data_IF_079156636149
#
_entry.id   IF_079156636149
#
_cell.length_a   1.000
_cell.length_b   1.000
_cell.length_c   1.000
_cell.angle_alpha   90.00
_cell.angle_beta   90.00
_cell.angle_gamma   90.00
#
_symmetry.space_group_name_H-M   'P 1'
#
loop_
_entity.id
_entity.type
_entity.pdbx_description
1 polymer ?
#
# COMPACT_ATOMS: atom_id res chain seq x y z
N UNK A 1 -41.47 38.01 -38.96
CA UNK A 1 -41.12 36.42 -38.46
C UNK A 1 -40.31 35.70 -39.28
N UNK A 2 -38.94 35.91 -39.29
CA UNK A 2 -38.45 34.84 -40.63
C UNK A 2 -38.20 34.07 -39.15
N UNK A 3 -37.97 32.42 -40.02
CA UNK A 3 -37.73 31.01 -38.87
C UNK A 3 -36.30 31.15 -39.69
N UNK A 4 -35.31 31.57 -38.93
CA UNK A 4 -34.14 30.88 -39.32
C UNK A 4 -34.53 29.46 -38.78
N UNK A 5 -34.27 28.56 -39.89
CA UNK A 5 -34.07 26.99 -39.99
C UNK A 5 -32.35 27.23 -39.53
N UNK A 6 -32.07 26.85 -37.88
CA UNK A 6 -30.81 26.77 -37.66
C UNK A 6 -30.30 25.30 -37.73
N UNK A 7 -29.68 24.80 -39.25
CA UNK A 7 -28.69 23.51 -39.29
C UNK A 7 -28.06 23.46 -38.36
N UNK A 8 -27.69 22.01 -37.51
CA UNK A 8 -27.31 21.79 -36.75
C UNK A 8 -25.60 21.63 -37.03
N UNK A 9 -24.79 22.56 -36.56
CA UNK A 9 -23.37 22.94 -36.56
C UNK A 9 -22.83 21.42 -36.48
N UNK A 10 -22.36 21.24 -37.68
CA UNK A 10 -20.94 20.21 -37.85
C UNK A 10 -20.14 19.80 -36.59
N UNK A 11 -20.02 18.46 -35.84
CA UNK A 11 -19.20 18.48 -35.38
C UNK A 11 -17.81 18.95 -35.25
N UNK A 12 -17.23 19.65 -34.61
CA UNK A 12 -15.92 20.87 -34.68
C UNK A 12 -14.67 19.64 -34.52
N UNK A 13 -13.60 20.19 -35.04
CA UNK A 13 -12.32 19.68 -35.23
C UNK A 13 -12.07 17.91 -35.15
N UNK A 14 -12.50 17.25 -36.43
CA UNK A 14 -12.43 16.07 -36.20
C UNK A 14 -10.50 16.12 -36.28
N UNK A 15 -10.16 15.26 -35.60
CA UNK A 15 -8.60 14.85 -35.19
C UNK A 15 -8.37 13.30 -35.63
N UNK A 16 -7.45 13.09 -36.86
CA UNK A 16 -7.24 11.72 -36.79
C UNK A 16 -5.82 11.60 -37.00
N UNK A 17 -5.31 10.60 -35.86
CA UNK A 17 -3.93 10.30 -35.25
C UNK A 17 -3.30 8.83 -35.71
N UNK A 18 -2.42 8.33 -35.96
CA UNK A 18 -2.26 6.95 -36.30
C UNK A 18 -1.27 6.80 -34.45
N UNK A 19 -1.80 5.68 -33.86
CA UNK A 19 -1.23 4.78 -32.65
C UNK A 19 -0.88 3.45 -33.21
N UNK A 20 0.22 3.07 -33.32
CA UNK A 20 0.64 1.63 -33.45
C UNK A 20 -0.36 1.52 -34.95
N UNK A 21 -0.89 0.70 -34.73
CA UNK A 21 -1.44 0.00 -36.05
C UNK A 21 -2.88 0.02 -35.98
N UNK A 22 -3.14 1.09 -35.07
CA UNK A 22 -4.62 1.64 -35.36
C UNK A 22 -4.62 2.95 -35.57
N UNK A 23 -6.32 3.41 -36.04
CA UNK A 23 -5.67 4.89 -36.14
C UNK A 23 -7.01 5.72 -34.93
N UNK A 24 -6.82 6.31 -34.30
CA UNK A 24 -7.76 6.93 -33.22
C UNK A 24 -8.15 8.46 -33.90
N UNK A 25 -9.42 8.25 -33.60
CA UNK A 25 -10.20 9.39 -34.39
C UNK A 25 -10.69 10.11 -32.53
N UNK A 26 -11.23 11.71 -32.71
CA UNK A 26 -11.39 12.33 -32.03
C UNK A 26 -12.04 13.35 -32.64
N UNK A 27 -13.14 14.15 -31.49
CA UNK A 27 -13.90 15.24 -31.86
C UNK A 27 -14.53 15.79 -31.36
N UNK A 28 -15.23 16.87 -31.32
CA UNK A 28 -15.44 17.98 -30.22
C UNK A 28 -17.19 17.57 -30.17
N UNK A 29 -18.26 16.88 -29.42
CA UNK A 29 -19.47 17.03 -29.27
C UNK A 29 -20.17 18.90 -29.88
N UNK A 30 -20.85 19.06 -30.68
CA UNK A 30 -21.61 20.32 -30.68
C UNK A 30 -22.55 20.44 -30.09
N UNK A 31 -22.89 21.53 -29.37
CA UNK A 31 -23.31 22.41 -27.93
C UNK A 31 -24.68 21.62 -27.84
N UNK A 32 -25.58 20.74 -29.25
CA UNK A 32 -26.95 20.35 -28.52
C UNK A 32 -26.68 19.04 -28.71
N UNK A 33 -28.07 18.65 -28.46
CA UNK A 33 -28.03 17.26 -27.85
C UNK A 33 -27.91 16.19 -29.02
N UNK A 34 -26.98 15.38 -29.18
CA UNK A 34 -26.78 14.24 -30.50
C UNK A 34 -27.52 13.15 -30.20
N UNK A 35 -27.79 12.26 -31.00
CA UNK A 35 -28.64 10.94 -30.67
C UNK A 35 -27.60 9.93 -30.95
N UNK A 36 -26.78 10.29 -31.97
CA UNK A 36 -25.70 9.09 -32.72
C UNK A 36 -24.74 9.67 -33.81
N UNK A 37 -23.35 9.57 -33.68
CA UNK A 37 -22.51 9.32 -34.96
C UNK A 37 -22.25 7.98 -35.53
N UNK A 38 -22.26 8.71 -36.79
CA UNK A 38 -21.77 7.39 -37.65
C UNK A 38 -20.44 7.90 -38.43
N UNK A 39 -19.74 7.05 -38.29
CA UNK A 39 -18.41 6.86 -38.73
C UNK A 39 -17.83 6.50 -39.88
N UNK A 40 -17.63 6.86 -41.23
CA UNK A 40 -17.19 6.28 -42.63
C UNK A 40 -15.68 6.95 -42.85
N UNK A 41 -15.53 5.68 -43.68
CA UNK A 41 -14.05 5.50 -44.28
C UNK A 41 -13.91 5.67 -45.67
N UNK A 42 -12.95 5.96 -46.27
CA UNK A 42 -12.68 5.89 -47.72
C UNK A 42 -11.00 5.29 -47.44
N UNK A 43 -11.45 4.05 -48.17
CA UNK A 43 -10.10 3.32 -48.67
C UNK A 43 -9.73 3.49 -49.82
N UNK A 44 -8.79 1.76 -50.54
CA UNK A 44 -8.70 1.66 -52.00
C UNK A 44 -9.82 1.01 -52.90
N UNK A 45 -10.95 0.77 -52.00
CA UNK A 45 -12.44 0.37 -52.65
C UNK A 45 -13.29 1.04 -51.89
N UNK A 46 -13.01 2.15 -51.75
CA UNK A 46 -14.15 2.74 -51.58
C UNK A 46 -13.97 4.57 -51.98
N UNK A 47 -15.06 5.02 -52.33
CA UNK A 47 -14.39 6.54 -52.64
C UNK A 47 -15.24 7.53 -51.90
N UNK A 48 -16.10 8.99 -52.49
CA UNK A 48 -16.55 10.03 -51.68
C UNK A 48 -17.78 9.61 -52.31
N UNK A 49 -18.43 8.98 -53.07
CA UNK A 49 -20.01 9.05 -53.60
C UNK A 49 -19.94 7.46 -52.96
N UNK A 50 -19.26 6.61 -52.44
CA UNK A 50 -19.69 4.88 -51.90
C UNK A 50 -18.36 5.06 -50.70
N UNK A 51 -19.21 5.60 -49.24
CA UNK A 51 -18.00 5.49 -48.23
C UNK A 51 -18.44 4.54 -47.45
N UNK A 52 -17.30 3.48 -46.78
CA UNK A 52 -18.14 2.32 -45.95
C UNK A 52 -18.32 2.83 -44.61
N UNK A 53 -19.54 2.41 -44.30
CA UNK A 53 -19.84 2.92 -42.49
C UNK A 53 -19.20 1.80 -41.62
N UNK A 54 -18.34 2.34 -40.76
CA UNK A 54 -17.56 1.39 -39.90
C UNK A 54 -18.77 0.86 -38.39
N UNK A 55 -18.89 2.23 -38.12
CA UNK A 55 -19.82 2.17 -36.74
C UNK A 55 -20.67 3.30 -36.71
N UNK A 56 -21.54 2.85 -35.39
CA UNK A 56 -22.76 3.86 -35.22
C UNK A 56 -22.69 3.99 -33.63
N UNK A 57 -22.04 5.04 -33.04
CA UNK A 57 -21.32 5.19 -31.58
C UNK A 57 -22.43 6.60 -31.09
N UNK A 58 -22.00 6.63 -30.04
CA UNK A 58 -22.90 7.92 -28.72
C UNK A 58 -21.59 8.51 -28.23
N UNK A 59 -20.02 8.19 -28.49
CA UNK A 59 -19.49 8.86 -28.12
C UNK A 59 -18.06 9.44 -28.95
N UNK A 60 -17.63 10.54 -28.31
CA UNK A 60 -16.58 11.51 -29.27
C UNK A 60 -15.52 10.66 -29.81
N UNK A 61 -15.34 9.62 -29.46
CA UNK A 61 -13.86 8.69 -29.51
C UNK A 61 -13.75 7.56 -30.38
N UNK A 62 -13.39 7.47 -31.15
CA UNK A 62 -13.41 5.90 -32.54
C UNK A 62 -12.13 5.69 -32.72
N UNK A 63 -11.96 4.08 -32.72
CA UNK A 63 -10.40 3.34 -32.55
C UNK A 63 -10.44 2.12 -34.14
N UNK A 64 -10.41 2.65 -35.31
CA UNK A 64 -10.43 1.91 -36.28
C UNK A 64 -9.34 1.04 -36.13
N UNK A 65 -9.46 -0.38 -36.08
CA UNK A 65 -8.44 -1.30 -35.48
C UNK A 65 -8.17 -2.26 -37.27
N UNK A 66 -8.84 -2.01 -38.11
CA UNK A 66 -9.45 -2.56 -39.37
C UNK A 66 -7.83 -2.33 -40.63
N UNK A 67 -7.11 -1.59 -40.43
CA UNK A 67 -5.87 -0.17 -41.26
C UNK A 67 -5.34 -1.07 -41.23
N UNK A 68 -4.97 -1.28 -42.39
CA UNK A 68 -3.84 -1.85 -43.66
C UNK A 68 -2.84 -1.04 -43.41
N UNK A 69 -1.86 -1.48 -43.48
CA UNK A 69 0.03 -0.90 -43.38
C UNK A 69 -0.38 -0.43 -45.34
N UNK A 70 0.67 0.91 -45.39
CA UNK A 70 0.45 1.45 -46.33
C UNK A 70 -0.67 1.78 -47.29
N UNK A 71 -2.19 2.23 -46.90
CA UNK A 71 -3.22 2.28 -47.39
C UNK A 71 -3.49 3.86 -47.15
N UNK A 72 -3.93 4.25 -48.03
CA UNK A 72 -4.78 6.06 -47.33
C UNK A 72 -5.80 5.72 -47.11
N UNK A 73 -6.41 6.18 -45.83
CA UNK A 73 -7.47 6.37 -45.18
C UNK A 73 -8.34 7.41 -45.21
N UNK A 74 -9.27 7.83 -45.33
CA UNK A 74 -9.82 9.56 -44.78
C UNK A 74 -10.79 9.05 -44.33
N UNK A 75 -11.49 10.03 -43.02
CA UNK A 75 -12.44 9.61 -42.49
C UNK A 75 -13.08 10.90 -42.56
N UNK A 76 -14.63 10.67 -41.96
CA UNK A 76 -15.83 11.58 -41.68
C UNK A 76 -17.08 11.09 -40.81
N UNK A 77 -16.93 12.07 -39.91
CA UNK A 77 -18.25 12.01 -38.72
C UNK A 77 -19.55 12.38 -39.41
N UNK A 78 -20.44 11.50 -39.25
CA UNK A 78 -21.66 12.19 -39.43
C UNK A 78 -22.61 12.42 -38.10
N UNK A 79 -22.87 13.32 -37.76
CA UNK A 79 -23.76 13.46 -36.25
C UNK A 79 -24.95 14.01 -36.96
N UNK A 80 -25.44 13.02 -36.22
CA UNK A 80 -27.56 13.19 -36.02
C UNK A 80 -27.80 13.96 -34.54
N UNK A 81 -28.49 14.75 -34.85
CA UNK A 81 -29.34 15.57 -34.03
C UNK A 81 -30.84 15.13 -33.69
N UNK A 82 -31.48 14.25 -34.91
CA UNK A 82 -32.57 13.66 -35.08
C UNK A 82 -32.73 12.51 -35.84
N UNK A 83 -33.84 11.42 -36.54
CA UNK A 83 -33.92 11.12 -36.99
C UNK A 83 -33.69 11.24 -38.50
N UNK A 84 -33.83 12.29 -39.10
CA UNK A 84 -33.83 12.94 -40.67
C UNK A 84 -33.04 14.09 -40.18
N UNK A 85 -31.93 14.45 -39.93
CA UNK A 85 -31.45 16.05 -39.50
C UNK A 85 -29.55 15.37 -38.91
N UNK A 86 -29.34 15.43 -40.14
CA UNK A 86 -27.97 15.08 -40.24
C UNK A 86 -27.18 16.35 -40.76
N UNK A 87 -25.92 16.26 -40.11
CA UNK A 87 -24.56 17.35 -40.33
C UNK A 87 -23.22 16.48 -40.64
N UNK A 88 -22.22 16.95 -41.07
CA UNK A 88 -21.12 16.25 -41.47
C UNK A 88 -20.10 16.87 -41.94
N UNK A 89 -18.69 15.70 -40.93
CA UNK A 89 -17.48 16.73 -40.73
C UNK A 89 -17.10 16.93 -42.45
N UNK A 90 -16.27 17.86 -42.39
CA UNK A 90 -15.17 17.47 -43.64
C UNK A 90 -14.38 16.22 -43.87
N UNK A 91 -14.44 15.64 -44.56
CA UNK A 91 -13.40 14.67 -45.08
C UNK A 91 -11.86 15.15 -44.35
N UNK A 92 -11.63 14.19 -43.52
CA UNK A 92 -10.25 14.28 -43.28
C UNK A 92 -8.91 14.86 -43.90
N UNK A 93 -8.19 14.82 -44.01
CA UNK A 93 -6.68 14.70 -44.83
C UNK A 93 -6.48 13.09 -44.83
N UNK A 94 -5.66 12.84 -46.23
CA UNK A 94 -5.07 11.27 -46.16
C UNK A 94 -4.38 11.39 -44.89
N UNK A 95 -4.77 9.65 -44.47
CA UNK A 95 -3.54 9.36 -43.47
C UNK A 95 -3.38 7.87 -43.63
N UNK A 96 -2.32 7.79 -43.28
CA UNK A 96 -1.45 6.16 -44.09
C UNK A 96 -0.79 5.65 -42.95
N UNK A 97 -0.84 4.38 -42.61
CA UNK A 97 0.33 3.56 -41.71
C UNK A 97 1.17 3.06 -42.24
N UNK A 98 2.24 3.44 -41.72
CA UNK A 98 3.62 3.61 -42.07
C UNK A 98 4.11 2.04 -41.54
N UNK A 99 4.41 1.49 -42.33
CA UNK A 99 5.09 -0.32 -41.87
C UNK A 99 6.41 -0.26 -40.85
N UNK A 100 7.12 0.88 -40.83
CA UNK A 100 8.09 1.13 -39.57
C UNK A 100 6.96 1.19 -38.24
N UNK A 101 6.80 -0.05 -37.19
CA UNK A 101 6.74 -0.11 -35.99
C UNK A 101 7.90 0.04 -35.58
N UNK A 102 8.39 1.57 -35.18
CA UNK A 102 9.63 1.94 -34.49
C UNK A 102 8.62 2.35 -32.96
N UNK A 103 8.86 0.80 -32.50
CA UNK A 103 8.89 0.73 -31.15
C UNK A 103 9.63 1.40 -30.65
N UNK A 104 10.03 2.59 -30.73
CA UNK A 104 11.15 3.55 -29.99
C UNK A 104 10.89 3.90 -28.67
N UNK A 105 10.11 2.85 -27.76
CA UNK A 105 10.21 2.86 -26.24
C UNK A 105 11.89 2.55 -26.06
N UNK A 106 12.28 3.26 -25.72
CA UNK A 106 13.74 3.03 -25.36
C UNK A 106 14.06 2.02 -24.22
N UNK A 107 14.64 0.88 -24.26
CA UNK A 107 14.98 -0.20 -23.39
C UNK A 107 15.15 0.08 -22.30
N UNK A 108 16.09 1.48 -21.97
CA UNK A 108 15.80 2.26 -20.34
C UNK A 108 14.84 3.31 -20.35
N UNK A 109 14.19 3.45 -19.25
CA UNK A 109 13.74 5.15 -18.89
C UNK A 109 14.95 5.91 -18.52
N UNK A 110 15.70 6.63 -19.22
CA UNK A 110 16.67 7.68 -18.71
C UNK A 110 15.59 8.55 -17.39
N UNK A 111 14.79 8.55 -17.67
CA UNK A 111 14.24 9.27 -16.22
C UNK A 111 14.13 9.01 -15.30
N UNK A 112 14.31 7.18 -15.13
CA UNK A 112 13.85 6.67 -13.85
C UNK A 112 16.01 6.63 -13.27
N UNK A 113 16.57 6.77 -13.88
CA UNK A 113 17.79 6.59 -13.53
C UNK A 113 18.03 7.29 -12.18
N UNK A 114 17.36 8.08 -11.59
CA UNK A 114 17.61 8.51 -9.90
C UNK A 114 17.32 7.15 -8.89
N UNK A 115 16.25 6.53 -9.43
CA UNK A 115 15.15 5.23 -9.21
C UNK A 115 16.23 4.67 -8.82
N UNK A 116 17.09 4.15 -9.75
CA UNK A 116 18.17 3.34 -10.18
C UNK A 116 19.18 3.21 -9.58
N UNK A 117 19.53 4.51 -9.32
CA UNK A 117 21.03 4.76 -8.36
C UNK A 117 20.53 4.57 -6.65
N UNK A 118 19.45 5.29 -6.26
CA UNK A 118 18.91 4.90 -4.91
C UNK A 118 18.76 3.64 -4.99
N UNK A 119 18.28 2.54 -5.48
CA UNK A 119 17.92 1.10 -5.40
C UNK A 119 19.46 1.02 -5.46
N UNK A 120 20.62 1.33 -6.28
CA UNK A 120 22.25 0.35 -5.86
C UNK A 120 22.32 0.98 -4.58
N UNK A 121 22.73 1.95 -4.21
CA UNK A 121 22.60 2.94 -3.24
C UNK A 121 22.26 1.74 -1.89
N UNK A 122 20.71 1.90 -1.90
CA UNK A 122 20.26 0.55 -0.90
C UNK A 122 20.59 -0.01 -0.69
N UNK A 123 20.95 -1.16 -2.00
CA UNK A 123 21.15 -2.74 -2.05
C UNK A 123 22.69 -2.80 -1.29
N UNK A 124 23.79 -1.54 -1.35
CA UNK A 124 25.17 -1.51 -1.28
C UNK A 124 25.34 -1.64 0.25
N UNK A 125 24.37 -0.35 0.65
CA UNK A 125 23.92 -0.18 2.09
C UNK A 125 23.30 -1.44 3.09
N UNK A 126 22.65 -2.00 2.23
CA UNK A 126 21.82 -3.61 3.14
C UNK A 126 22.64 -4.27 3.35
N UNK A 127 23.99 -4.62 1.57
CA UNK A 127 25.05 -5.38 1.77
C UNK A 127 25.77 -5.93 2.34
N UNK A 128 25.91 -4.33 2.52
CA UNK A 128 27.29 -3.86 3.91
C UNK A 128 27.41 -3.93 4.95
N UNK A 129 25.77 -4.10 5.31
CA UNK A 129 25.42 -4.09 7.07
C UNK A 129 24.48 -5.56 7.09
N UNK A 130 24.57 -6.44 6.80
CA UNK A 130 23.98 -7.52 6.77
C UNK A 130 24.92 -8.70 6.74
N UNK A 131 26.74 -8.04 5.88
CA UNK A 131 27.70 -9.00 5.88
C UNK A 131 28.62 -8.81 7.28
N UNK A 132 28.26 -7.62 7.19
CA UNK A 132 29.33 -7.13 8.57
C UNK A 132 28.47 -7.44 9.81
N UNK A 133 27.44 -7.54 10.06
CA UNK A 133 26.68 -7.95 11.66
C UNK A 133 26.88 -9.34 11.57
N UNK A 134 27.20 -10.66 10.40
CA UNK A 134 27.30 -11.72 10.11
C UNK A 134 28.82 -11.87 10.63
N UNK A 135 29.93 -11.09 10.81
CA UNK A 135 31.01 -11.14 10.51
C UNK A 135 31.14 -10.36 12.10
N UNK A 136 29.87 -10.31 13.26
CA UNK A 136 30.39 -9.93 14.88
C UNK A 136 30.20 -8.43 15.04
N UNK A 137 30.20 -7.69 13.73
CA UNK A 137 29.94 -6.18 13.68
C UNK A 137 28.81 -5.96 14.19
N UNK A 138 27.87 -6.06 15.24
CA UNK A 138 26.70 -5.69 15.54
C UNK A 138 26.10 -4.41 15.52
N UNK A 139 25.84 -3.53 15.32
CA UNK A 139 25.58 -2.41 15.07
C UNK A 139 24.11 -2.08 16.38
N UNK A 140 24.68 -0.85 17.10
CA UNK A 140 23.97 -0.30 18.02
C UNK A 140 22.66 -0.56 17.22
N UNK A 141 21.34 -0.59 18.46
CA UNK A 141 19.94 -0.55 17.74
C UNK A 141 19.99 0.13 19.01
N UNK A 142 18.88 1.69 18.87
CA UNK A 142 18.38 2.24 19.80
C UNK A 142 17.04 1.03 21.03
N UNK A 143 17.23 1.06 22.15
CA UNK A 143 16.21 0.55 23.13
C UNK A 143 15.22 1.08 22.46
N UNK A 144 13.69 -0.16 22.82
CA UNK A 144 12.48 0.44 22.12
C UNK A 144 11.47 -0.30 23.39
N UNK A 145 11.35 0.88 24.58
CA UNK A 145 10.43 1.08 25.79
C UNK A 145 9.56 0.16 25.81
N UNK A 146 8.73 -0.27 24.70
CA UNK A 146 7.40 -1.12 24.77
C UNK A 146 8.31 -2.50 24.90
N UNK A 147 9.66 -3.11 24.53
CA UNK A 147 10.17 -3.95 24.20
C UNK A 147 10.64 -4.52 25.84
N UNK A 148 11.38 -3.75 26.38
CA UNK A 148 12.06 -3.71 27.38
C UNK A 148 10.78 -3.60 28.98
N UNK A 149 9.83 -3.57 28.64
CA UNK A 149 8.46 -3.67 29.76
C UNK A 149 8.00 -4.72 29.35
N UNK A 150 8.34 -5.97 28.31
CA UNK A 150 7.65 -6.86 27.93
C UNK A 150 8.10 -7.97 29.02
N UNK A 151 9.34 -7.75 29.96
CA UNK A 151 9.69 -9.08 30.76
C UNK A 151 9.15 -7.89 32.38
N UNK A 152 9.48 -6.56 32.49
CA UNK A 152 8.86 -5.78 33.91
C UNK A 152 7.40 -6.62 34.07
N UNK A 153 6.43 -6.05 32.97
CA UNK A 153 5.24 -6.62 32.48
C UNK A 153 4.94 -7.84 33.08
N UNK A 154 5.40 -8.61 32.68
CA UNK A 154 5.55 -10.71 32.96
C UNK A 154 6.17 -10.51 34.21
N UNK A 155 6.80 -10.39 34.65
CA UNK A 155 7.63 -10.01 35.87
C UNK A 155 6.30 -9.90 37.34
N UNK A 156 5.75 -8.34 37.11
CA UNK A 156 4.75 -8.25 37.86
C UNK A 156 3.49 -8.96 37.61
N UNK A 157 2.73 -9.39 36.71
CA UNK A 157 1.75 -10.41 36.40
C UNK A 157 2.24 -11.50 37.74
N UNK A 158 3.06 -11.92 37.13
CA UNK A 158 3.69 -12.76 38.25
C UNK A 158 3.77 -12.53 39.76
N UNK A 159 3.86 -12.10 40.21
CA UNK A 159 3.96 -11.26 41.33
C UNK A 159 2.33 -10.63 42.08
N UNK A 160 1.49 -11.18 40.92
CA UNK A 160 0.01 -10.23 41.32
C UNK A 160 -0.04 -11.72 41.32
N UNK A 161 -0.06 -12.80 41.16
CA UNK A 161 -0.39 -14.26 40.30
C UNK A 161 -1.56 -14.20 39.72
N UNK A 162 -1.38 -13.29 38.84
CA UNK A 162 -2.58 -13.53 37.49
C UNK A 162 -2.10 -13.64 36.31
N UNK A 163 -3.08 -13.81 35.44
CA UNK A 163 -3.01 -14.38 34.16
C UNK A 163 -2.59 -13.53 33.32
N UNK A 164 -1.84 -13.59 32.22
CA UNK A 164 -1.75 -12.77 30.82
C UNK A 164 -2.62 -12.75 30.17
N UNK A 165 -3.00 -12.05 29.62
CA UNK A 165 -3.57 -11.52 28.23
C UNK A 165 -2.73 -11.41 26.92
N UNK A 166 -3.11 -11.99 25.64
CA UNK A 166 -2.43 -11.68 24.67
C UNK A 166 -3.54 -11.96 23.21
N UNK A 167 -3.32 -10.38 22.22
CA UNK A 167 -4.31 -11.01 21.18
C UNK A 167 -2.65 -10.02 20.24
N UNK A 168 -3.53 -10.66 19.19
CA UNK A 168 -3.07 -9.75 17.55
C UNK A 168 -3.72 -9.07 17.05
N UNK A 169 -5.40 -9.26 17.33
CA UNK A 169 -6.08 -7.67 16.69
C UNK A 169 -7.28 -8.66 15.94
N UNK A 170 -7.29 -7.93 15.01
CA UNK A 170 -8.16 -8.37 13.69
C UNK A 170 -7.19 -8.26 12.97
N UNK A 171 -7.48 -9.23 12.12
CA UNK A 171 -6.48 -9.45 10.63
C UNK A 171 -6.77 -10.79 9.88
N UNK A 172 -5.57 -10.86 9.09
CA UNK A 172 -5.54 -12.09 8.59
C UNK A 172 -3.74 -12.58 8.75
N UNK A 173 -3.59 -13.54 8.71
CA UNK A 173 -1.74 -14.10 8.37
C UNK A 173 -1.34 -13.49 6.94
N UNK A 174 -1.80 -12.84 6.58
CA UNK A 174 -1.46 -11.97 4.91
C UNK A 174 -0.87 -10.36 5.76
N UNK A 175 -1.40 -10.25 6.73
CA UNK A 175 -0.98 -8.75 7.62
C UNK A 175 0.72 -8.78 8.14
N UNK A 176 1.98 -8.15 7.52
CA UNK A 176 2.90 -8.52 8.18
C UNK A 176 2.91 -8.37 9.64
N UNK A 177 1.87 -7.25 9.90
CA UNK A 177 1.83 -6.71 11.56
C UNK A 177 1.45 -7.62 12.48
N UNK A 178 0.67 -8.62 11.54
CA UNK A 178 0.26 -10.38 12.76
C UNK A 178 1.25 -11.03 12.73
N UNK A 179 2.02 -11.49 11.63
CA UNK A 179 2.77 -12.68 11.38
C UNK A 179 4.33 -11.39 12.34
N UNK A 180 4.34 -10.49 12.61
CA UNK A 180 5.06 -9.48 13.71
C UNK A 180 4.76 -9.63 15.00
N UNK A 181 3.49 -10.01 15.11
CA UNK A 181 2.98 -10.10 16.46
C UNK A 181 2.80 -11.60 16.66
N UNK A 182 2.67 -13.02 16.10
CA UNK A 182 2.87 -13.55 16.47
C UNK A 182 4.44 -13.83 17.01
N UNK A 183 5.07 -13.55 15.83
CA UNK A 183 6.89 -13.27 16.64
C UNK A 183 7.16 -12.77 18.03
N UNK A 184 6.08 -11.49 18.56
CA UNK A 184 6.60 -11.30 19.39
C UNK A 184 5.31 -12.52 20.86
N UNK A 185 4.48 -13.21 20.61
CA UNK A 185 3.80 -13.92 20.99
C UNK A 185 4.56 -15.31 21.39
N UNK A 186 5.65 -15.98 20.48
CA UNK A 186 6.19 -16.95 20.70
C UNK A 186 7.53 -16.00 22.11
N UNK A 187 7.90 -15.08 22.16
CA UNK A 187 8.68 -14.46 23.14
C UNK A 187 8.23 -14.22 24.39
N UNK A 188 6.59 -13.51 24.17
CA UNK A 188 6.25 -13.62 25.46
C UNK A 188 6.09 -14.88 26.11
N UNK A 189 5.16 -15.96 25.68
CA UNK A 189 5.07 -17.37 25.90
C UNK A 189 6.24 -17.85 26.46
N UNK A 190 7.57 -17.88 25.76
CA UNK A 190 8.90 -18.63 27.01
C UNK A 190 9.35 -17.94 28.08
N UNK A 191 8.82 -16.38 27.82
CA UNK A 191 9.45 -15.79 29.19
C UNK A 191 8.11 -16.31 30.46
N UNK A 192 6.73 -16.10 29.79
CA UNK A 192 5.71 -16.59 30.58
C UNK A 192 5.75 -17.90 31.13
N UNK A 193 6.31 -18.94 30.14
CA UNK A 193 6.95 -20.40 30.88
C UNK A 193 7.85 -20.54 32.14
N UNK A 194 8.43 -19.95 32.08
CA UNK A 194 9.85 -19.65 33.26
C UNK A 194 9.62 -19.24 34.30
N UNK A 195 8.43 -18.29 34.25
CA UNK A 195 7.42 -18.25 35.67
C UNK A 195 6.22 -18.71 36.22
N UNK A 196 5.81 -20.07 35.25
CA UNK A 196 4.78 -20.26 35.46
C UNK A 196 3.33 -19.60 35.48
N UNK A 197 2.97 -18.89 35.26
CA UNK A 197 1.69 -18.09 35.02
C UNK A 197 1.05 -18.60 33.52
N UNK A 198 -0.36 -18.46 34.24
CA UNK A 198 -1.09 -18.72 32.71
C UNK A 198 -1.21 -17.95 32.00
N UNK A 199 -1.09 -17.89 30.39
CA UNK A 199 -0.85 -17.54 29.12
C UNK A 199 -2.69 -17.61 28.14
N UNK A 200 -3.33 -16.07 28.35
CA UNK A 200 -4.71 -16.53 27.57
C UNK A 200 -4.68 -16.06 26.36
N UNK A 201 -4.87 -16.53 25.00
CA UNK A 201 -4.35 -16.09 24.15
C UNK A 201 -5.87 -16.08 22.84
N UNK A 202 -6.45 -15.01 23.05
CA UNK A 202 -8.02 -14.76 21.97
C UNK A 202 -7.32 -14.26 20.87
N UNK A 203 -8.14 -15.18 19.59
CA UNK A 203 -7.69 -14.85 18.46
C UNK A 203 -9.50 -14.29 17.97
N UNK A 204 -9.42 -13.59 16.68
CA UNK A 204 -10.31 -13.16 15.94
C UNK A 204 -10.76 -14.06 14.66
N UNK A 205 -9.20 -14.87 14.17
CA UNK A 205 -8.78 -15.52 12.82
C UNK A 205 -8.74 -17.13 13.41
N UNK A 206 -9.68 -18.22 13.14
CA UNK A 206 -8.86 -19.87 12.83
C UNK A 206 -7.67 -20.13 12.78
N UNK A 207 -6.68 -19.04 11.54
CA UNK A 207 -5.77 -19.69 10.96
C UNK A 207 -4.62 -19.34 11.71
N UNK A 208 -4.82 -18.03 12.79
CA UNK A 208 -4.38 -17.13 13.40
C UNK A 208 -4.18 -17.77 14.56
N UNK A 209 -5.47 -18.28 15.32
CA UNK A 209 -5.17 -18.90 16.24
C UNK A 209 -4.29 -20.44 16.59
N UNK A 210 -4.10 -21.52 14.93
CA UNK A 210 -3.16 -22.24 14.67
C UNK A 210 -2.07 -21.96 15.22
N UNK A 211 -1.35 -20.60 14.25
CA UNK A 211 0.13 -20.00 13.98
C UNK A 211 0.23 -19.26 15.72
N UNK A 212 -0.76 -18.87 16.63
CA UNK A 212 -0.57 -19.12 17.85
C UNK A 212 -0.79 -20.33 18.82
N UNK A 213 -1.11 -20.97 18.55
CA UNK A 213 -0.76 -22.36 19.20
C UNK A 213 0.93 -22.92 18.92
N UNK A 214 1.43 -22.96 18.13
CA UNK A 214 2.57 -23.40 17.36
C UNK A 214 3.39 -22.64 17.95
N UNK A 215 3.30 -21.11 17.98
CA UNK A 215 4.51 -20.19 18.50
C UNK A 215 4.12 -20.50 20.40
N UNK A 216 2.93 -20.25 20.61
CA UNK A 216 3.18 -20.78 21.92
C UNK A 216 3.53 -21.71 22.68
N UNK A 217 3.46 -22.73 22.00
CA UNK A 217 4.57 -24.06 21.94
C UNK A 217 5.62 -24.13 21.94
N UNK A 218 6.03 -23.73 21.06
CA UNK A 218 7.25 -23.55 20.79
C UNK A 218 7.59 -22.88 21.70
N UNK A 219 7.60 -21.68 21.94
CA UNK A 219 7.90 -20.72 23.40
C UNK A 219 8.23 -21.52 24.57
N UNK A 220 6.97 -22.37 24.39
CA UNK A 220 6.86 -23.18 26.09
C UNK A 220 8.17 -24.25 26.01
N UNK A 221 8.42 -24.99 24.77
CA UNK A 221 9.37 -25.68 24.35
C UNK A 221 10.68 -25.40 24.53
N UNK A 222 11.16 -24.13 24.05
CA UNK A 222 12.39 -23.68 24.41
C UNK A 222 12.60 -23.10 25.89
N UNK A 223 11.46 -22.73 26.27
CA UNK A 223 11.85 -22.33 28.02
C UNK A 223 11.99 -23.79 28.93
N UNK A 224 12.12 -24.92 27.80
CA UNK A 224 12.34 -26.52 28.78
C UNK A 224 10.97 -26.97 29.90
N UNK A 225 9.46 -25.83 29.46
CA UNK A 225 8.14 -25.99 30.17
C UNK A 225 7.28 -26.61 29.78
N UNK A 226 7.06 -27.69 28.04
CA UNK A 226 6.09 -27.79 27.48
C UNK A 226 4.79 -28.60 28.28
N UNK A 227 5.04 -29.26 29.80
CA UNK A 227 3.92 -29.75 30.27
C UNK A 227 3.07 -28.55 30.86
N UNK A 228 3.57 -26.98 30.94
CA UNK A 228 2.90 -26.10 31.55
C UNK A 228 1.49 -25.61 30.01
N UNK A 229 1.99 -26.28 29.12
CA UNK A 229 1.57 -25.85 28.10
C UNK A 229 0.12 -25.98 27.54
N UNK A 230 -0.71 -24.91 27.80
CA UNK A 230 -2.36 -25.35 27.74
C UNK A 230 -3.19 -24.90 26.44
N UNK A 231 -3.59 -25.75 25.36
CA UNK A 231 -4.15 -25.53 24.16
C UNK A 231 -5.39 -25.03 24.26
N UNK A 232 -6.27 -25.17 25.36
CA UNK A 232 -7.00 -24.82 25.58
C UNK A 232 -7.77 -22.51 25.60
N UNK A 233 -5.80 -22.21 26.18
CA UNK A 233 -5.76 -21.07 26.40
C UNK A 233 -5.88 -20.19 24.98
N UNK A 234 -5.20 -20.91 24.04
CA UNK A 234 -5.39 -20.43 22.63
C UNK A 234 -6.50 -20.61 22.10
N UNK A 235 -7.76 -19.88 21.90
CA UNK A 235 -9.29 -19.74 21.25
C UNK A 235 -9.26 -18.81 20.43
N UNK A 236 -10.04 -19.40 19.81
CA UNK A 236 -10.89 -18.46 18.62
C UNK A 236 -12.10 -18.53 19.38
N UNK A 237 -12.50 -16.91 19.00
CA UNK A 237 -14.10 -16.21 19.56
C UNK A 237 -14.89 -16.21 18.67
N UNK A 238 -14.38 -15.18 17.41
CA UNK A 238 -15.03 -15.09 16.40
C UNK A 238 -14.19 -13.85 15.36
N UNK A 239 -15.30 -13.52 14.30
CA UNK A 239 -14.03 -13.09 13.35
C UNK A 239 -15.09 -11.82 13.19
N UNK A 240 -16.09 -11.66 13.79
CA UNK A 240 -16.77 -10.37 14.05
C UNK A 240 -16.18 -9.32 14.87
N UNK A 241 -15.89 -8.12 14.28
CA UNK A 241 -15.02 -7.31 15.19
C UNK A 241 -15.36 -6.86 16.44
N UNK A 242 -16.82 -6.52 16.60
CA UNK A 242 -17.16 -6.26 17.71
C UNK A 242 -17.98 -7.40 18.48
N UNK A 243 -17.89 -8.38 18.12
CA UNK A 243 -18.17 -9.55 19.02
C UNK A 243 -17.25 -10.36 19.61
N UNK A 244 -16.09 -10.06 18.58
CA UNK A 244 -14.26 -10.43 19.19
C UNK A 244 -14.26 -9.61 20.53
N UNK A 245 -14.53 -8.04 20.62
CA UNK A 245 -14.15 -7.18 21.64
C UNK A 245 -15.15 -7.60 22.65
N UNK A 246 -16.18 -7.88 22.59
CA UNK A 246 -17.09 -8.38 23.59
C UNK A 246 -16.68 -9.82 24.58
N UNK A 247 -16.07 -10.84 24.05
CA UNK A 247 -15.70 -11.84 23.90
C UNK A 247 -14.61 -11.82 25.02
N UNK A 248 -13.22 -10.72 24.21
CA UNK A 248 -12.28 -10.56 24.44
C UNK A 248 -12.76 -9.89 26.52
N UNK A 249 -13.32 -8.57 25.90
CA UNK A 249 -13.86 -8.02 27.16
C UNK A 249 -14.11 -8.53 28.57
N UNK A 250 -15.23 -9.98 28.30
CA UNK A 250 -15.58 -10.72 28.95
C UNK A 250 -14.49 -11.35 29.60
N UNK A 251 -13.71 -11.96 29.18
CA UNK A 251 -12.49 -12.60 29.34
C UNK A 251 -11.53 -11.71 30.39
N UNK A 252 -11.54 -10.79 29.95
CA UNK A 252 -10.73 -9.71 30.89
C UNK A 252 -11.25 -9.50 31.76
N UNK A 253 -12.55 -9.56 32.29
CA UNK A 253 -13.43 -9.07 33.42
C UNK A 253 -13.26 -9.80 34.34
N UNK A 254 -13.26 -11.05 34.03
CA UNK A 254 -13.67 -12.40 34.93
C UNK A 254 -12.24 -12.84 35.11
N UNK A 255 -11.02 -12.87 34.56
CA UNK A 255 -9.50 -13.51 34.77
C UNK A 255 -8.46 -12.34 35.56
N UNK A 256 -9.59 -11.09 35.11
CA UNK A 256 -8.48 -9.61 35.57
C UNK A 256 -6.93 -10.12 35.53
N UNK A 257 -6.30 -10.19 34.21
CA UNK A 257 -5.09 -10.42 34.01
C UNK A 257 -3.89 -9.63 34.47
N UNK A 258 -2.87 -9.53 34.86
CA UNK A 258 -2.32 -8.46 35.44
C UNK A 258 -1.50 -7.84 34.24
N UNK A 259 -1.30 -8.15 33.25
CA UNK A 259 -0.76 -7.91 31.79
C UNK A 259 -1.87 -8.00 30.78
N UNK A 260 -1.65 -7.07 29.35
CA UNK A 260 -2.49 -7.22 28.54
C UNK A 260 -1.75 -6.88 27.31
N UNK A 261 -1.02 -7.88 26.10
CA UNK A 261 -0.78 -7.60 25.13
C UNK A 261 -1.24 -7.62 24.03
N UNK A 262 -1.10 -6.61 23.32
CA UNK A 262 -1.83 -5.93 22.08
C UNK A 262 -1.11 -5.83 20.69
N UNK A 263 -0.93 -6.63 20.31
CA UNK A 263 0.21 -6.95 18.96
C UNK A 263 0.21 -7.07 17.79
N UNK A 264 -0.21 -6.13 16.92
CA UNK A 264 -0.74 -6.71 15.60
C UNK A 264 -1.84 -5.74 14.77
N UNK A 265 -2.71 -6.05 14.16
CA UNK A 265 -3.30 -5.05 13.47
C UNK A 265 -4.70 -4.70 14.20
N UNK A 266 -5.21 -3.57 14.74
CA UNK A 266 -6.42 -3.30 14.85
C UNK A 266 -7.24 -2.61 14.36
N UNK A 267 -8.47 -2.19 14.81
CA UNK A 267 -9.38 -1.25 14.40
C UNK A 267 -9.90 -0.18 15.53
N UNK A 268 -11.17 0.01 15.54
CA UNK A 268 -12.04 0.68 16.38
C UNK A 268 -12.14 0.23 18.20
N UNK A 269 -11.98 -1.02 18.22
CA UNK A 269 -12.12 -1.88 19.20
C UNK A 269 -10.52 -1.86 20.16
N UNK A 270 -9.73 -1.78 19.75
CA UNK A 270 -8.30 -1.27 20.24
C UNK A 270 -8.22 -0.37 21.17
N UNK A 271 -9.10 0.80 21.48
CA UNK A 271 -9.73 1.39 22.52
C UNK A 271 -10.26 0.87 23.83
N UNK A 272 -11.65 -0.07 23.36
CA UNK A 272 -12.39 -0.60 24.05
C UNK A 272 -11.81 -1.76 24.64
N UNK A 273 -11.13 -2.71 24.16
CA UNK A 273 -10.21 -3.30 25.00
C UNK A 273 -8.95 -2.86 25.64
N UNK A 274 -8.15 -2.01 25.33
CA UNK A 274 -6.80 -1.14 26.39
C UNK A 274 -7.70 -0.79 27.54
N UNK A 275 -8.92 -0.06 27.45
CA UNK A 275 -9.27 0.61 28.70
C UNK A 275 -10.30 -0.59 29.72
N UNK A 276 -10.31 -1.51 28.64
CA UNK A 276 -11.16 -3.04 29.65
C UNK A 276 -10.04 -3.24 30.55
N UNK A 277 -9.02 -3.62 30.38
CA UNK A 277 -7.70 -4.05 30.92
C UNK A 277 -7.48 -3.19 31.50
N UNK A 278 -7.65 -1.75 31.41
CA UNK A 278 -6.66 -1.13 32.42
C UNK A 278 -7.56 -0.31 33.94
N UNK A 279 -8.68 -0.92 33.41
CA UNK A 279 -9.84 -1.20 34.46
C UNK A 279 -9.73 -2.52 35.81
N UNK A 280 -9.10 -3.47 35.37
CA UNK A 280 -8.82 -4.48 36.47
C UNK A 280 -7.42 -4.01 36.61
N UNK A 281 -7.13 -3.37 36.42
CA UNK A 281 -5.20 -2.87 36.95
C UNK A 281 -4.40 -3.94 36.13
N UNK A 282 -4.51 -4.28 34.57
CA UNK A 282 -3.47 -4.98 34.00
C UNK A 282 -2.30 -3.73 33.47
N UNK A 283 -1.31 -4.06 32.86
CA UNK A 283 0.18 -3.42 32.41
C UNK A 283 -0.56 -3.38 30.98
N UNK A 284 -0.60 -2.56 30.24
CA UNK A 284 -0.96 -2.55 28.92
C UNK A 284 0.28 -2.61 27.74
N UNK A 285 0.24 -3.42 27.51
CA UNK A 285 2.01 -2.89 26.28
C UNK A 285 1.13 -3.04 24.50
N UNK A 286 0.66 -2.28 23.68
CA UNK A 286 0.46 -2.43 22.49
C UNK A 286 1.44 -2.14 21.67
N UNK A 287 0.94 -2.47 20.29
CA UNK A 287 2.21 -2.49 19.11
C UNK A 287 1.43 -3.15 18.19
N UNK A 288 0.99 -2.13 17.00
CA UNK A 288 0.66 -1.45 16.03
C UNK A 288 0.82 -0.76 14.77
N UNK A 289 0.85 -0.75 13.52
CA UNK A 289 1.64 -0.51 12.31
C UNK A 289 -0.45 0.17 11.68
N UNK A 290 -1.05 0.18 12.29
CA UNK A 290 -2.43 1.00 12.24
C UNK A 290 -2.22 2.58 12.38
N UNK A 291 -2.10 3.25 11.61
CA UNK A 291 -2.13 4.93 11.68
C UNK A 291 -2.93 5.67 12.65
N UNK A 292 -4.41 5.06 12.03
CA UNK A 292 -5.30 5.24 12.94
C UNK A 292 -5.85 5.04 13.83
N UNK A 293 -5.20 3.52 14.62
CA UNK A 293 -5.24 3.29 16.18
C UNK A 293 -4.23 3.55 16.92
N UNK A 294 -3.06 3.55 16.67
CA UNK A 294 -1.73 4.23 17.30
C UNK A 294 -2.55 5.17 18.16
N UNK A 295 -3.21 6.41 18.18
CA UNK A 295 -3.36 7.43 18.99
C UNK A 295 -4.18 6.89 20.14
N UNK A 296 -5.07 5.44 20.19
CA UNK A 296 -5.53 5.04 20.97
C UNK A 296 -4.85 4.38 22.04
N UNK A 297 -3.79 3.35 21.86
CA UNK A 297 -2.98 3.14 22.40
C UNK A 297 -2.37 3.71 22.84
N UNK A 298 -1.21 5.07 22.46
CA UNK A 298 -0.84 5.91 23.30
C UNK A 298 -1.05 6.54 24.72
N UNK A 299 -2.96 6.66 24.58
CA UNK A 299 -3.49 7.29 25.58
C UNK A 299 -4.23 6.50 26.62
N UNK A 300 -4.17 5.17 26.13
CA UNK A 300 -4.47 3.86 27.02
C UNK A 300 -4.18 2.60 27.16
N UNK A 301 -2.42 2.97 26.87
CA UNK A 301 -1.32 1.98 27.41
C UNK A 301 -0.17 2.22 28.02
N UNK A 302 0.56 1.76 28.86
CA UNK A 302 1.78 2.27 29.44
C UNK A 302 2.52 2.31 28.25
N UNK A 303 2.73 1.12 27.31
CA UNK A 303 3.46 1.56 26.50
C UNK A 303 2.86 1.31 24.99
N UNK A 304 3.92 1.60 23.66
CA UNK A 304 3.17 2.22 22.24
C UNK A 304 3.98 1.14 21.93
N UNK A 305 3.98 0.33 21.06
CA UNK A 305 5.30 0.31 20.09
C UNK A 305 4.78 0.71 18.46
N UNK A 306 5.22 1.77 17.80
CA UNK A 306 4.92 2.71 16.94
C UNK A 306 5.19 2.39 15.46
N UNK A 307 4.97 1.56 14.84
CA UNK A 307 4.85 1.27 13.29
C UNK A 307 6.19 0.17 12.98
N UNK A 308 7.18 0.71 12.65
CA UNK A 308 8.10 0.07 12.43
C UNK A 308 8.53 -0.53 14.05
N UNK A 309 8.44 -0.09 14.55
CA UNK A 309 9.24 -0.65 16.12
C UNK A 309 8.15 -2.14 16.89
N UNK A 310 7.05 -2.60 15.91
CA UNK A 310 6.62 -4.10 15.74
C UNK A 310 7.23 -4.52 14.94
N UNK A 311 7.94 -4.48 13.28
CA UNK A 311 8.29 -4.74 12.73
C UNK A 311 10.06 -5.32 13.30
N UNK A 312 10.62 -4.48 13.73
CA UNK A 312 11.70 -4.41 14.60
C UNK A 312 11.92 -5.91 15.93
N UNK A 313 10.68 -5.79 16.29
CA UNK A 313 10.38 -6.42 17.75
C UNK A 313 10.58 -7.88 17.33
N UNK A 314 10.88 -8.15 15.97
CA UNK A 314 11.07 -9.87 16.18
C UNK A 314 12.96 -10.17 16.45
N UNK A 315 13.51 -9.21 15.43
CA UNK A 315 15.36 -8.98 15.43
C UNK A 315 15.69 -8.45 17.00
N UNK A 316 15.45 -7.88 17.20
CA UNK A 316 15.61 -7.42 18.83
C UNK A 316 15.69 -8.18 19.79
N UNK A 317 14.20 -9.04 19.58
CA UNK A 317 13.93 -10.21 20.58
C UNK A 317 14.86 -11.59 20.37
N UNK A 318 14.99 -11.65 19.28
CA UNK A 318 15.91 -12.78 19.06
C UNK A 318 16.75 -12.81 18.93
N UNK A 319 17.56 -11.27 18.89
CA UNK A 319 19.19 -10.81 18.69
C UNK A 319 20.13 -11.28 17.62
N UNK A 320 19.48 -11.31 16.47
CA UNK A 320 20.04 -11.94 15.37
C UNK A 320 20.86 -11.24 14.69
N UNK A 321 22.16 -11.26 14.74
CA UNK A 321 23.25 -10.24 13.91
C UNK A 321 22.54 -9.78 12.79
N UNK A 322 21.82 -10.81 11.90
CA UNK A 322 21.38 -10.39 10.49
C UNK A 322 20.55 -9.68 10.14
N UNK A 323 19.59 -9.54 11.01
CA UNK A 323 18.37 -9.24 11.04
C UNK A 323 18.31 -7.34 12.22
N UNK A 324 19.27 -7.54 12.93
CA UNK A 324 19.95 -6.08 13.67
C UNK A 324 20.39 -5.28 12.41
N UNK A 325 21.63 -6.05 11.63
CA UNK A 325 22.06 -5.24 10.41
C UNK A 325 20.99 -4.47 9.60
N UNK A 326 19.97 -5.20 9.13
CA UNK A 326 19.05 -4.55 8.30
C UNK A 326 18.26 -3.78 8.13
N UNK A 327 17.74 -3.76 10.37
CA UNK A 327 17.37 -2.13 10.50
C UNK A 327 18.20 -1.26 10.79
N UNK A 328 19.33 -1.34 10.91
CA UNK A 328 20.37 -0.11 10.84
C UNK A 328 20.71 0.16 9.32
N UNK A 329 20.60 -0.44 8.20
CA UNK A 329 20.66 -0.30 6.51
C UNK A 329 19.52 0.65 6.67
N UNK A 330 17.97 0.21 6.69
CA UNK A 330 17.00 0.88 7.02
C UNK A 330 16.93 2.11 7.58
N UNK A 331 17.51 2.35 8.68
CA UNK A 331 17.28 3.20 9.41
C UNK A 331 18.40 4.18 8.67
N UNK A 332 19.78 4.26 7.99
CA UNK A 332 20.62 4.89 7.82
C UNK A 332 20.15 5.52 6.08
N UNK A 333 19.21 4.72 5.31
CA UNK A 333 18.85 4.76 4.01
C UNK A 333 17.90 6.32 4.49
N UNK A 334 16.88 5.95 5.88
CA UNK A 334 15.93 7.18 5.89
C UNK A 334 16.37 8.49 6.08
N UNK A 335 17.77 7.91 7.12
CA UNK A 335 18.27 9.56 7.33
C UNK A 335 18.91 10.17 5.89
N UNK A 336 19.27 9.72 5.00
CA UNK A 336 19.71 9.58 3.53
C UNK A 336 18.59 10.37 3.01
N UNK A 337 17.51 9.88 3.06
CA UNK A 337 16.55 10.58 2.16
C UNK A 337 16.04 11.46 2.74
N UNK A 338 15.63 11.63 4.28
CA UNK A 338 15.34 12.99 5.27
C UNK A 338 16.54 14.18 4.76
N UNK A 339 17.90 14.11 5.06
CA UNK A 339 19.24 14.85 4.47
C UNK A 339 18.82 15.27 2.70
N UNK A 340 18.82 14.10 2.11
CA UNK A 340 17.91 14.72 0.67
C UNK A 340 17.14 15.63 0.27
N UNK A 341 15.53 15.10 0.99
CA UNK A 341 14.13 16.04 1.22
C UNK A 341 14.60 17.51 1.22
N UNK A 342 15.39 17.66 2.87
CA UNK A 342 15.72 18.89 3.64
C UNK A 342 16.38 19.71 2.66
N UNK A 343 17.78 19.46 2.23
CA UNK A 343 18.84 19.88 0.96
C UNK A 343 17.85 20.70 -0.15
N UNK A 344 17.01 19.45 -0.77
CA UNK A 344 15.98 20.08 -1.84
C UNK A 344 15.24 20.78 -1.41
N UNK A 345 14.45 20.91 -0.49
CA UNK A 345 13.60 21.80 0.23
C UNK A 345 14.09 23.27 0.59
N UNK A 346 15.58 23.38 0.95
CA UNK A 346 16.32 24.55 1.09
C UNK A 346 16.67 24.91 -0.34
N UNK A 347 17.65 24.06 -0.80
CA UNK A 347 17.29 24.56 -2.52
C UNK A 347 16.55 24.99 -3.44
N UNK A 348 15.38 24.76 -3.03
CA UNK A 348 14.45 25.19 -3.72
C UNK A 348 13.69 26.57 -2.83
N UNK A 349 13.67 26.83 -2.06
CA UNK A 349 13.90 28.29 -0.94
C UNK A 349 14.43 29.06 -1.62
N UNK A 350 15.48 28.60 -1.73
CA UNK A 350 16.97 29.96 -2.14
C UNK A 350 16.64 29.67 -3.62
N UNK A 351 16.39 29.02 -4.17
CA UNK A 351 16.07 29.09 -5.90
C UNK A 351 14.88 30.25 -6.25
N UNK A 352 13.70 30.69 -5.27
CA UNK A 352 13.21 31.65 -5.21
C UNK A 352 13.97 33.20 -4.82
N UNK A 353 14.64 33.20 -4.42
CA UNK A 353 16.21 34.09 -3.87
C UNK A 353 16.25 34.66 -5.33
N UNK A 354 16.85 33.79 -6.51
CA UNK A 354 17.44 33.77 -7.38
C UNK A 354 18.97 33.48 -7.00
N UNK A 355 19.37 32.42 -5.77
CA UNK A 355 20.66 31.70 -5.58
C UNK A 355 20.41 30.21 -6.26
N UNK A 356 21.38 29.65 -6.93
CA UNK A 356 21.13 28.31 -7.21
C UNK A 356 20.24 27.92 -7.95
N UNK A 357 19.68 28.59 -8.64
CA UNK A 357 18.55 28.20 -9.75
C UNK A 357 19.28 26.94 -10.49
N UNK A 358 20.01 26.71 -11.33
CA UNK A 358 20.24 25.57 -11.99
C UNK A 358 20.28 24.37 -11.28
N UNK A 359 20.65 24.55 -9.69
CA UNK A 359 21.27 22.89 -9.19
C UNK A 359 19.55 22.66 -8.72
N UNK A 360 18.91 24.03 -8.42
CA UNK A 360 17.50 23.03 -8.05
C UNK A 360 16.73 22.69 -8.80
N UNK A 361 16.70 23.22 -10.50
CA UNK A 361 15.96 22.76 -11.61
C UNK A 361 16.36 21.01 -12.00
N UNK A 362 17.14 20.72 -11.65
CA UNK A 362 18.53 19.49 -11.33
C UNK A 362 17.49 18.66 -10.81
N UNK A 363 17.35 19.08 -9.03
CA UNK A 363 17.03 18.55 -8.46
C UNK A 363 15.56 17.91 -8.71
N UNK A 364 14.82 19.07 -8.93
CA UNK A 364 12.68 19.05 -9.40
C UNK A 364 13.43 17.90 -10.37
N UNK A 365 14.18 17.88 -11.76
CA UNK A 365 13.96 16.98 -12.51
C UNK A 365 14.73 15.57 -11.89
N UNK A 366 15.24 15.48 -10.90
CA UNK A 366 15.97 14.17 -10.32
C UNK A 366 13.92 13.76 -10.07
N UNK A 367 13.40 14.35 -9.47
CA UNK A 367 12.28 13.78 -8.92
C UNK A 367 10.92 13.80 -9.68
N UNK A 368 11.07 14.43 -10.70
CA UNK A 368 9.89 14.51 -11.73
C UNK A 368 9.62 12.73 -12.72
N UNK A 369 9.52 11.94 -12.07
CA UNK A 369 9.40 10.58 -12.09
C UNK A 369 8.03 10.95 -12.84
N UNK A 370 7.97 11.00 -13.95
CA UNK A 370 6.48 10.71 -15.08
C UNK A 370 5.61 11.23 -14.76
N UNK A 371 5.21 12.19 -15.72
CA UNK A 371 3.82 12.69 -16.07
C UNK A 371 3.49 12.31 -17.64
#
# INVERSE_FOLDING_TARGET
MIVFFLLPFPAESLNVKVEGNKIVLTWRAPQIEVKKYEIYRIDEKHDKENPLLLAEIKETKFIDTLVKPNINYSYLVRTYVDDTIYTDTDWSKPIKISNEFKNNKPWFDTKKLPVLLFLIIFSVLFFYYYYSSRMGKVPYIRKIAGLEAIDDAVGRATEMGRPIIYTTGIGALSDPSIIAGIAILKYVAKKVAGYGIDLIVPNNDPLIMLASREAVKEGFTEAGRPDLYREENIMFLTTEQFGFTAGFNGIVIREKPGAAFYQGYFYAESLLMAETSYNVGAINIAGTTAVTQLPFFIVSCDYTLIGEELYAASAYLSKNPSEIGTIKAEDIAKIIIIVIILLGSLLLTLSEFGIFKNIAELYVNMFKVGG
#
